data_IF_380974420084
#
_entry.id   IF_380974420084
#
_cell.length_a   1.000
_cell.length_b   1.000
_cell.length_c   1.000
_cell.angle_alpha   90.00
_cell.angle_beta   90.00
_cell.angle_gamma   90.00
#
_symmetry.space_group_name_H-M   'P 1'
#
loop_
_entity.id
_entity.type
_entity.pdbx_description
1 polymer ?
#
# COMPACT_ATOMS: atom_id res chain seq x y z
N UNK A 1 21.13 2.83 -12.68
CA UNK A 1 20.21 3.30 -12.14
C UNK A 1 18.94 2.79 -13.22
N UNK A 2 18.34 1.53 -13.06
CA UNK A 2 16.97 1.46 -13.58
C UNK A 2 16.28 2.91 -12.98
N UNK A 3 15.59 3.72 -14.32
CA UNK A 3 14.88 4.34 -14.37
C UNK A 3 13.36 3.90 -13.69
N UNK A 4 12.56 4.60 -12.55
CA UNK A 4 11.32 4.05 -11.99
C UNK A 4 10.28 4.22 -13.21
N UNK A 5 10.78 4.77 -13.76
CA UNK A 5 9.19 4.89 -15.10
C UNK A 5 9.77 3.47 -15.86
N UNK A 6 11.00 3.30 -16.42
CA UNK A 6 11.39 2.19 -17.11
C UNK A 6 10.80 1.09 -16.71
N UNK A 7 11.18 1.02 -14.95
CA UNK A 7 10.48 -0.33 -14.39
C UNK A 7 9.45 -0.01 -14.07
N UNK A 8 8.18 0.47 -14.22
CA UNK A 8 6.86 0.73 -13.90
C UNK A 8 6.67 0.48 -15.38
N UNK A 9 7.20 0.83 -16.38
CA UNK A 9 6.90 0.43 -17.68
C UNK A 9 6.68 -1.69 -18.17
N UNK A 10 7.69 -1.85 -17.89
CA UNK A 10 7.95 -3.26 -17.84
C UNK A 10 7.69 -3.80 -16.86
N UNK A 11 7.59 -3.88 -15.33
CA UNK A 11 6.85 -4.56 -14.69
C UNK A 11 5.87 -4.64 -14.03
N UNK A 12 5.14 -3.49 -14.60
CA UNK A 12 3.91 -2.65 -14.57
C UNK A 12 3.71 -2.81 -12.44
N UNK A 13 5.20 -2.21 -11.82
CA UNK A 13 5.05 -1.99 -10.83
C UNK A 13 6.94 -1.23 -10.59
N UNK A 14 6.63 -0.28 -9.15
CA UNK A 14 7.63 -0.10 -8.85
C UNK A 14 8.02 0.02 -7.59
N UNK A 15 8.95 0.09 -6.82
CA UNK A 15 9.69 -0.12 -5.63
C UNK A 15 10.38 1.18 -5.22
N UNK A 16 9.66 2.12 -4.53
CA UNK A 16 9.72 3.76 -4.36
C UNK A 16 10.72 3.34 -2.59
N UNK A 17 11.81 3.35 -2.53
CA UNK A 17 12.37 3.14 -1.76
C UNK A 17 12.68 4.42 -0.47
N UNK A 18 12.21 4.73 0.69
CA UNK A 18 12.57 5.77 1.63
C UNK A 18 11.93 7.04 0.92
N UNK A 19 10.22 6.37 0.54
CA UNK A 19 9.80 7.52 -0.34
C UNK A 19 9.02 8.46 1.09
N UNK A 20 8.42 8.18 1.88
CA UNK A 20 7.96 8.88 2.66
C UNK A 20 8.93 9.15 3.93
N UNK A 21 9.12 10.15 4.41
CA UNK A 21 9.96 10.22 5.64
C UNK A 21 9.31 9.83 6.98
N UNK A 22 10.21 9.20 8.23
CA UNK A 22 9.64 8.37 8.96
C UNK A 22 8.68 9.22 10.26
N UNK A 23 8.90 10.64 10.24
CA UNK A 23 8.38 11.09 10.79
C UNK A 23 6.88 11.02 10.58
N UNK A 24 6.62 11.78 8.99
CA UNK A 24 5.52 11.60 8.62
C UNK A 24 4.45 10.19 8.66
N UNK A 25 5.65 8.91 8.39
CA UNK A 25 4.63 7.68 8.94
C UNK A 25 4.23 7.74 10.10
N UNK A 26 5.22 8.12 11.22
CA UNK A 26 4.57 8.21 12.55
C UNK A 26 3.49 8.78 12.96
N UNK A 27 3.21 10.44 12.27
CA UNK A 27 2.49 11.24 12.33
C UNK A 27 1.13 10.28 11.54
N UNK A 28 1.31 9.76 10.84
CA UNK A 28 -0.25 9.11 9.78
C UNK A 28 -0.45 8.29 11.04
N UNK A 29 0.42 7.04 11.64
CA UNK A 29 0.43 5.95 12.36
C UNK A 29 -0.23 5.96 13.67
N UNK A 30 0.06 7.50 14.23
CA UNK A 30 -1.15 7.66 15.31
C UNK A 30 -2.30 8.26 14.83
N UNK A 31 -2.57 8.82 13.63
CA UNK A 31 -3.56 9.24 13.48
C UNK A 31 -4.79 8.18 13.13
N UNK A 32 -4.18 6.95 12.64
CA UNK A 32 -5.08 6.31 12.27
C UNK A 32 -5.27 5.04 13.48
N UNK A 33 -4.51 4.99 14.75
CA UNK A 33 -4.77 4.53 15.83
C UNK A 33 -5.75 5.40 16.71
N UNK A 34 -5.59 6.53 16.03
CA UNK A 34 -6.89 7.92 16.79
C UNK A 34 -7.76 7.58 16.52
N UNK A 35 -7.93 7.30 15.15
CA UNK A 35 -9.26 6.79 14.39
C UNK A 35 -10.10 5.28 14.71
N UNK A 36 -8.89 4.26 15.27
CA UNK A 36 -9.26 3.10 15.88
C UNK A 36 -9.89 3.67 17.23
N UNK A 37 -8.95 4.31 17.69
CA UNK A 37 -9.75 3.86 19.40
C UNK A 37 -11.16 5.47 19.74
N UNK A 38 -10.98 5.92 18.21
CA UNK A 38 -12.68 6.77 18.24
C UNK A 38 -13.92 5.99 17.57
N UNK A 39 -13.39 4.74 17.39
CA UNK A 39 -14.47 4.21 16.38
C UNK A 39 -14.67 4.40 15.36
N UNK A 40 -14.05 5.47 14.81
CA UNK A 40 -14.18 5.85 13.47
C UNK A 40 -13.88 4.88 11.86
N UNK A 41 -13.78 3.46 12.48
CA UNK A 41 -13.11 2.42 11.13
C UNK A 41 -14.23 1.38 11.17
N UNK A 42 -13.71 0.75 10.26
CA UNK A 42 -14.62 -0.07 10.04
C UNK A 42 -13.72 -1.67 9.67
N UNK A 43 -14.22 -2.63 9.96
CA UNK A 43 -13.87 -3.84 9.36
C UNK A 43 -14.34 -3.97 7.92
N UNK A 44 -13.48 -4.71 6.74
CA UNK A 44 -14.46 -5.22 5.77
C UNK A 44 -14.12 -7.09 5.77
N UNK A 45 -14.63 -7.79 4.48
CA UNK A 45 -14.71 -9.13 4.14
C UNK A 45 -12.86 -9.31 3.69
N UNK A 46 -12.48 -8.94 3.69
CA UNK A 46 -11.17 -9.26 3.19
C UNK A 46 -10.23 -9.35 4.05
N UNK A 47 -9.97 -8.56 4.93
CA UNK A 47 -9.26 -8.75 6.46
C UNK A 47 -10.01 -8.61 7.64
N UNK A 48 -11.37 -9.13 8.21
CA UNK A 48 -12.07 -8.76 9.13
C UNK A 48 -11.78 -8.40 10.31
N UNK A 49 -10.64 -9.06 10.72
CA UNK A 49 -10.26 -8.87 12.11
C UNK A 49 -9.50 -7.14 12.41
N UNK A 50 -8.94 -6.52 11.11
CA UNK A 50 -8.16 -5.38 10.26
C UNK A 50 -8.99 -4.15 10.72
N UNK A 51 -8.69 -3.21 11.51
CA UNK A 51 -9.22 -1.99 11.58
C UNK A 51 -8.79 -0.98 10.20
N UNK A 52 -10.16 -0.54 9.44
CA UNK A 52 -9.72 0.46 7.95
C UNK A 52 -10.35 1.16 8.38
N UNK A 53 -9.58 2.54 7.38
CA UNK A 53 -10.65 3.76 6.81
C UNK A 53 -10.81 4.11 5.78
N UNK A 54 -11.39 4.59 5.57
CA UNK A 54 -11.85 5.10 3.40
C UNK A 54 -12.11 6.89 3.70
N UNK A 55 -10.75 7.26 3.12
CA UNK A 55 -11.34 8.55 2.77
C UNK A 55 -11.10 9.16 4.29
N UNK A 56 -10.27 8.89 4.98
CA UNK A 56 -10.40 10.47 5.79
C UNK A 56 -8.83 11.41 5.62
N UNK A 57 -9.01 12.30 6.39
CA UNK A 57 -8.83 13.90 5.71
C UNK A 57 -7.07 13.79 5.44
N UNK A 58 -6.74 13.15 6.75
CA UNK A 58 -4.71 13.18 7.03
C UNK A 58 -4.19 12.39 5.64
N UNK A 59 -5.09 10.89 4.80
CA UNK A 59 -5.00 10.21 4.00
C UNK A 59 -5.13 10.69 2.65
N UNK A 60 -6.39 11.54 2.80
CA UNK A 60 -6.45 11.74 1.29
C UNK A 60 -6.10 13.73 1.36
N UNK A 61 -5.53 14.18 1.83
CA UNK A 61 -4.41 15.02 1.60
C UNK A 61 -2.96 14.69 1.48
N UNK A 62 -2.50 13.20 1.97
CA UNK A 62 -1.42 12.75 1.74
C UNK A 62 -1.26 12.00 0.20
N UNK A 63 -2.49 11.31 -0.16
CA UNK A 63 -2.88 11.40 -1.51
C UNK A 63 -2.57 12.28 -2.55
N UNK A 64 -3.17 13.36 -2.71
CA UNK A 64 -3.29 14.68 -3.11
C UNK A 64 -1.53 15.23 -3.32
N UNK A 65 -0.82 15.22 -1.94
CA UNK A 65 0.14 15.39 -2.10
C UNK A 65 1.38 15.06 -2.54
N UNK A 66 1.34 13.49 -2.56
CA UNK A 66 2.11 12.03 -3.49
C UNK A 66 1.85 12.00 -4.50
N UNK A 67 0.51 12.41 -5.36
CA UNK A 67 0.41 12.78 -6.83
C UNK A 67 1.88 13.31 -7.90
N UNK A 68 1.94 13.96 -7.52
CA UNK A 68 2.91 14.88 -8.72
C UNK A 68 4.02 13.71 -8.37
N UNK A 69 4.41 13.10 -7.86
CA UNK A 69 5.85 11.32 -7.29
C UNK A 69 5.16 10.52 -8.06
N UNK A 70 3.69 9.91 -8.12
CA UNK A 70 3.18 9.05 -8.47
C UNK A 70 2.86 8.83 -10.52
N UNK A 71 2.87 10.50 -10.64
CA UNK A 71 3.02 10.98 -12.13
C UNK A 71 4.26 10.96 -12.91
N UNK A 72 5.20 10.98 -12.01
CA UNK A 72 6.29 10.90 -12.93
C UNK A 72 6.95 9.38 -13.01
N UNK A 73 6.67 8.94 -11.77
CA UNK A 73 7.20 7.11 -11.18
C UNK A 73 6.36 6.64 -12.60
N UNK A 74 5.28 7.04 -12.53
CA UNK A 74 4.48 6.23 -13.82
C UNK A 74 4.90 6.48 -15.27
N UNK A 75 5.06 7.95 -15.27
CA UNK A 75 4.79 8.25 -16.88
C UNK A 75 3.21 9.01 -16.84
N UNK A 76 2.65 8.92 -15.92
CA UNK A 76 0.82 9.16 -16.70
C UNK A 76 0.35 10.38 -15.72
N UNK A 77 -0.62 11.03 -16.17
CA UNK A 77 -1.24 12.04 -15.56
C UNK A 77 -2.14 11.27 -15.13
N UNK A 78 -2.34 11.23 -13.55
CA UNK A 78 -3.37 10.86 -12.83
C UNK A 78 -4.43 11.66 -12.32
N UNK A 79 -5.68 10.63 -11.47
CA UNK A 79 -6.92 11.49 -11.06
C UNK A 79 -6.73 10.57 -9.64
N UNK A 80 -6.95 11.50 -8.25
CA UNK A 80 -6.90 10.75 -7.23
C UNK A 80 -8.38 10.52 -6.99
N UNK A 81 -8.71 9.04 -6.63
CA UNK A 81 -9.84 8.63 -6.37
C UNK A 81 -10.60 8.80 -4.99
N UNK A 82 -8.99 8.14 -4.00
CA UNK A 82 -9.53 7.70 -2.93
C UNK A 82 -8.47 7.36 -1.98
N UNK A 83 -8.20 7.80 -0.61
CA UNK A 83 -7.39 6.95 0.29
C UNK A 83 -8.33 5.71 1.00
N UNK A 84 -7.54 4.72 1.57
CA UNK A 84 -7.65 3.82 2.67
C UNK A 84 -6.32 3.77 3.51
N UNK A 85 -6.57 3.34 4.25
CA UNK A 85 -5.59 3.26 5.43
C UNK A 85 -6.32 1.66 6.48
N UNK A 86 -5.46 1.26 6.40
CA UNK A 86 -5.45 0.01 6.87
C UNK A 86 -4.83 -0.44 8.06
N UNK A 87 -5.33 -1.00 9.52
CA UNK A 87 -4.21 -1.08 10.69
C UNK A 87 -4.69 -2.60 10.41
N UNK A 88 -3.42 -3.63 10.05
CA UNK A 88 -3.71 -5.10 9.89
C UNK A 88 -3.53 -5.64 11.32
N UNK A 89 -4.30 -6.82 11.70
CA UNK A 89 -4.61 -7.78 12.77
C UNK A 89 -3.41 -8.88 12.64
N UNK A 90 -3.10 -9.35 13.77
CA UNK A 90 -2.09 -11.19 13.77
C UNK A 90 -3.36 -11.00 12.98
N UNK A 91 -2.50 -12.84 12.55
CA UNK A 91 -3.08 -13.41 11.74
C UNK A 91 -3.89 -13.41 10.49
N UNK A 92 -4.19 -11.94 9.97
CA UNK A 92 -4.73 -11.62 8.66
C UNK A 92 -3.47 -11.81 7.46
N UNK A 93 -4.29 -12.00 6.90
CA UNK A 93 -3.20 -11.94 5.36
C UNK A 93 -3.76 -11.13 4.20
N UNK A 94 -3.60 -10.71 2.90
CA UNK A 94 -4.36 -9.95 1.97
C UNK A 94 -4.22 -11.27 0.66
N UNK A 95 -5.48 -12.14 0.59
CA UNK A 95 -5.64 -12.84 -0.64
C UNK A 95 -5.56 -11.67 -1.73
N UNK A 96 -4.57 -13.05 -2.56
CA UNK A 96 -4.08 -12.67 -4.24
C UNK A 96 -5.03 -12.00 -4.57
N UNK A 97 -5.30 -10.72 -5.39
CA UNK A 97 -6.38 -9.97 -6.23
C UNK A 97 -5.41 -9.19 -7.41
N UNK A 98 -6.32 -8.46 -8.16
CA UNK A 98 -6.12 -7.26 -8.59
C UNK A 98 -7.14 -6.54 -8.32
N UNK A 99 -7.07 -5.26 -8.53
CA UNK A 99 -7.72 -3.95 -7.73
C UNK A 99 -8.72 -3.98 -8.84
N UNK A 100 -10.05 -3.06 -8.70
CA UNK A 100 -10.94 -2.84 -9.35
C UNK A 100 -10.41 -2.18 -10.24
N UNK A 101 -11.48 -1.37 -11.52
CA UNK A 101 -11.17 -0.33 -12.31
C UNK A 101 -10.85 1.46 -11.76
N UNK A 102 -11.51 1.33 -10.78
CA UNK A 102 -11.35 2.82 -10.23
C UNK A 102 -9.94 3.08 -9.29
N UNK A 103 -9.05 1.94 -9.88
CA UNK A 103 -7.86 1.73 -9.12
C UNK A 103 -6.54 0.98 -10.11
N UNK A 104 -6.98 1.95 -11.44
CA UNK A 104 -5.69 1.36 -12.46
C UNK A 104 -4.25 1.49 -11.89
N UNK A 105 -4.21 3.02 -11.58
CA UNK A 105 -2.65 3.05 -10.64
C UNK A 105 -2.92 3.24 -9.51
N UNK A 106 -3.00 1.81 -8.28
CA UNK A 106 -2.31 2.19 -6.93
C UNK A 106 -1.39 2.07 -6.69
N UNK A 107 -1.12 2.55 -5.14
CA UNK A 107 -0.19 2.72 -4.46
C UNK A 107 -0.64 2.37 -3.12
N UNK A 108 0.49 1.38 -2.67
CA UNK A 108 0.35 0.83 -1.04
C UNK A 108 2.13 1.51 -0.69
N UNK A 109 1.79 1.98 0.80
CA UNK A 109 2.65 2.51 1.29
C UNK A 109 2.89 1.78 3.06
N UNK A 110 3.63 1.69 2.98
CA UNK A 110 4.18 1.37 5.12
C UNK A 110 3.94 2.24 5.61
N UNK A 111 2.98 2.68 6.67
CA UNK A 111 3.24 3.25 7.42
C UNK A 111 4.23 2.88 8.99
N UNK A 112 3.80 1.47 9.15
CA UNK A 112 4.52 1.11 10.38
C UNK A 112 4.47 0.19 10.97
N UNK A 113 5.19 -0.88 11.59
CA UNK A 113 4.72 -2.60 11.80
C UNK A 113 5.68 -2.96 13.09
N UNK A 114 5.14 -3.64 13.66
CA UNK A 114 5.52 -4.38 14.80
C UNK A 114 6.22 -5.80 14.50
N UNK A 115 6.90 -6.35 14.73
CA UNK A 115 7.84 -6.91 14.42
C UNK A 115 8.78 -6.89 13.17
N UNK A 116 8.73 -8.30 12.26
CA UNK A 116 9.18 -8.11 11.11
C UNK A 116 8.93 -7.76 10.40
N UNK A 117 9.64 -7.60 9.06
CA UNK A 117 9.16 -6.52 7.82
C UNK A 117 8.05 -7.73 7.31
N UNK A 118 7.00 -7.03 6.94
CA UNK A 118 5.76 -8.04 6.23
C UNK A 118 5.72 -7.74 5.05
N UNK A 119 6.33 -8.13 4.12
CA UNK A 119 6.53 -8.27 2.62
C UNK A 119 5.23 -7.96 1.92
N UNK A 120 5.01 -7.17 0.89
CA UNK A 120 4.07 -7.48 -0.61
C UNK A 120 4.64 -8.78 -1.67
N UNK A 121 3.36 -9.16 -2.32
CA UNK A 121 4.10 -10.11 -3.43
C UNK A 121 3.63 -9.26 -5.18
N UNK A 122 3.86 -9.63 -5.82
CA UNK A 122 3.63 -9.04 -7.06
C UNK A 122 4.01 -9.93 -8.00
N UNK A 123 2.86 -10.08 -8.77
CA UNK A 123 2.81 -11.47 -9.91
C UNK A 123 2.10 -10.91 -10.80
N UNK A 124 1.87 -11.47 -11.88
CA UNK A 124 1.49 -11.48 -13.27
C UNK A 124 0.15 -12.35 -13.50
N UNK A 125 0.43 -13.71 -12.95
CA UNK A 125 -0.79 -14.72 -13.00
C UNK A 125 -0.43 -15.67 -11.75
N UNK A 126 -1.61 -15.68 -11.11
CA UNK A 126 -1.12 -16.88 -9.29
C UNK A 126 0.04 -16.29 -8.63
N UNK A 127 0.50 -16.69 -7.74
CA UNK A 127 1.35 -17.21 -7.11
C UNK A 127 3.07 -17.54 -7.72
N UNK A 128 3.23 -18.24 -8.71
CA UNK A 128 4.06 -18.64 -9.85
C UNK A 128 5.04 -17.19 -10.07
N UNK A 129 6.49 -17.35 -10.25
CA UNK A 129 6.98 -16.36 -10.42
C UNK A 129 6.98 -14.55 -9.86
N UNK A 130 6.11 -14.78 -8.45
CA UNK A 130 6.26 -13.46 -8.15
C UNK A 130 7.37 -13.15 -7.37
N UNK A 131 7.33 -11.51 -7.23
CA UNK A 131 8.45 -11.30 -7.03
C UNK A 131 7.93 -10.67 -5.41
N UNK A 132 8.62 -10.83 -4.55
CA UNK A 132 9.01 -10.78 -2.91
C UNK A 132 9.74 -9.10 -2.45
N UNK A 133 8.71 -8.25 -2.10
CA UNK A 133 9.13 -6.85 -1.99
C UNK A 133 8.59 -6.46 -0.25
N UNK A 134 10.00 -6.27 0.21
CA UNK A 134 10.00 -5.82 1.97
C UNK A 134 9.59 -4.43 2.17
N UNK A 135 8.43 -4.33 2.87
CA UNK A 135 7.48 -3.15 2.69
C UNK A 135 8.00 -2.33 4.20
N UNK A 136 9.33 -1.61 3.61
CA UNK A 136 9.80 -1.18 5.46
C UNK A 136 9.28 0.48 5.46
N UNK A 137 9.17 0.49 6.64
CA UNK A 137 8.77 1.99 6.79
C UNK A 137 8.92 3.60 6.18
N UNK A 138 8.04 3.52 5.96
CA UNK A 138 8.72 4.83 4.10
C UNK A 138 8.70 4.31 2.80
N UNK A 139 8.60 3.25 2.78
CA UNK A 139 8.95 2.48 1.34
C UNK A 139 7.18 2.47 0.41
N UNK A 140 7.00 2.34 -0.39
CA UNK A 140 5.88 2.40 -1.22
C UNK A 140 5.87 1.58 -2.56
N UNK A 141 4.99 1.00 -3.06
CA UNK A 141 4.95 0.06 -4.53
C UNK A 141 3.78 0.78 -4.81
N UNK A 142 4.23 1.69 -6.23
CA UNK A 142 3.49 2.01 -7.14
C UNK A 142 3.45 1.24 -8.51
N UNK A 143 2.00 0.62 -8.76
CA UNK A 143 1.36 -0.87 -9.42
C UNK A 143 0.61 -0.33 -10.31
N UNK A 144 0.00 -1.18 -11.33
CA UNK A 144 -1.23 -1.21 -12.28
C UNK A 144 -2.10 -2.47 -11.53
N UNK A 145 -2.78 -1.34 -10.65
CA UNK A 145 -4.23 -2.11 -9.86
C UNK A 145 -4.70 -3.00 -10.83
N UNK A 146 -5.45 -3.44 -11.87
CA UNK A 146 -5.87 -3.69 -12.77
C UNK A 146 -5.52 -5.07 -13.03
N UNK A 147 -3.75 -4.98 -13.34
CA UNK A 147 -3.56 -6.14 -14.34
C UNK A 147 -2.11 -6.22 -13.41
N UNK A 148 -1.81 -5.93 -12.56
CA UNK A 148 -0.73 -7.30 -11.26
C UNK A 148 -1.19 -8.05 -10.17
N UNK A 149 -1.35 -8.85 -10.45
CA UNK A 149 -1.82 -9.53 -9.00
C UNK A 149 -1.27 -9.25 -8.06
N UNK A 150 -1.79 -8.77 -6.79
CA UNK A 150 -1.10 -8.88 -5.71
C UNK A 150 -1.62 -9.21 -4.02
N UNK A 151 -0.53 -9.62 -3.33
CA UNK A 151 -0.99 -10.38 -2.02
C UNK A 151 -0.44 -10.42 -0.73
N UNK A 152 -0.20 -10.27 0.04
CA UNK A 152 0.63 -10.69 1.74
C UNK A 152 -0.18 -11.68 1.97
N UNK A 153 1.09 -12.53 3.00
CA UNK A 153 1.02 -13.84 3.35
C UNK A 153 0.81 -13.56 5.16
N UNK A 154 0.05 -14.72 5.89
CA UNK A 154 -0.21 -14.27 6.66
C UNK A 154 0.82 -13.45 7.71
N UNK A 155 0.38 -12.22 8.64
CA UNK A 155 1.15 -11.76 9.25
C UNK A 155 1.14 -12.76 10.48
N UNK A 156 2.75 -12.73 10.81
CA UNK A 156 2.77 -13.38 11.88
C UNK A 156 3.96 -12.22 12.97
N UNK A 157 2.57 -11.75 13.99
CA UNK A 157 3.87 -11.12 15.11
C UNK A 157 5.11 -11.47 14.88
N UNK A 158 6.06 -10.44 15.04
CA UNK A 158 7.98 -11.74 14.67
C UNK A 158 8.21 -12.56 15.70
N UNK A 159 8.79 -13.36 15.31
CA UNK A 159 9.17 -14.38 15.89
C UNK A 159 10.82 -14.08 16.15
#
# INVERSE_FOLDING_TARGET
MCDQLSQFVVDKYVHLKDFLAKESCAELTAELKRLVAEKQTTQDSQCPKSEAVHGAMAFDKLLVDLLPHFERASGRRLYPTYSYARLYAPGEDLTIHTDRPSCEISATLTLGFEGDVWPIYMGDEGKANANKIDMVVGGAVLYRGMDKHHWRETYTEGK
#
